data_IF_514815211498
#
_entry.id   IF_514815211498
#
_cell.length_a   1.000
_cell.length_b   1.000
_cell.length_c   1.000
_cell.angle_alpha   90.00
_cell.angle_beta   90.00
_cell.angle_gamma   90.00
#
_symmetry.space_group_name_H-M   'P 1'
#
loop_
_entity.id
_entity.type
_entity.pdbx_description
1 polymer ?
#
# COMPACT_ATOMS: atom_id res chain seq x y z
N UNK A 1 23.28 -18.36 -4.56
CA UNK A 1 22.32 -17.38 -4.32
C UNK A 1 21.28 -17.01 -5.18
N UNK A 2 20.20 -17.63 -4.03
CA UNK A 2 18.80 -17.22 -4.95
C UNK A 2 18.61 -15.88 -4.66
N UNK A 3 17.95 -15.10 -5.96
CA UNK A 3 18.09 -13.70 -6.03
C UNK A 3 16.17 -13.83 -5.77
N UNK A 4 15.38 -13.67 -4.62
CA UNK A 4 14.21 -13.80 -4.29
C UNK A 4 13.72 -12.54 -5.28
N UNK A 5 13.13 -12.64 -6.30
CA UNK A 5 12.41 -11.66 -7.14
C UNK A 5 11.34 -11.43 -5.76
N UNK A 6 10.96 -10.04 -5.74
CA UNK A 6 9.77 -9.98 -4.74
C UNK A 6 8.51 -10.96 -6.01
N UNK A 7 7.64 -11.52 -5.61
CA UNK A 7 5.77 -11.86 -6.21
C UNK A 7 5.57 -10.11 -6.93
N UNK A 8 5.00 -10.60 -8.33
CA UNK A 8 4.10 -9.14 -8.46
C UNK A 8 2.89 -9.38 -7.60
N UNK A 9 2.80 -7.67 -7.59
CA UNK A 9 1.47 -7.17 -6.80
C UNK A 9 0.16 -7.96 -8.11
N UNK A 10 -0.90 -8.70 -8.01
CA UNK A 10 -2.34 -8.94 -8.39
C UNK A 10 -3.42 -7.94 -8.46
N UNK A 11 -2.94 -7.31 -9.64
CA UNK A 11 -3.78 -5.92 -9.94
C UNK A 11 -5.51 -6.50 -10.19
N UNK A 12 -6.32 -7.35 -9.60
CA UNK A 12 -7.51 -7.87 -9.86
C UNK A 12 -8.03 -7.55 -8.19
N UNK A 13 -6.81 -7.53 -7.21
CA UNK A 13 -7.39 -6.77 -5.55
C UNK A 13 -7.08 -6.18 -5.46
N UNK A 14 -7.09 -5.54 -3.92
CA UNK A 14 -5.92 -4.48 -3.35
C UNK A 14 -5.21 -5.25 -2.61
N UNK A 15 -3.76 -5.47 -3.09
CA UNK A 15 -2.50 -5.69 -2.76
C UNK A 15 -1.43 -5.29 -2.81
N UNK A 16 -0.82 -5.24 -1.99
CA UNK A 16 1.01 -4.24 -1.34
C UNK A 16 1.60 -4.71 -0.80
N UNK A 17 2.49 -4.12 -1.11
CA UNK A 17 3.86 -4.42 0.25
C UNK A 17 4.12 -3.36 0.72
N UNK A 18 4.85 -3.77 2.18
CA UNK A 18 4.86 -2.78 2.85
C UNK A 18 6.97 -2.56 2.72
N UNK A 19 7.24 -1.31 2.78
CA UNK A 19 7.93 -0.49 2.54
C UNK A 19 8.52 0.16 4.02
N UNK A 20 9.99 -0.35 4.34
CA UNK A 20 10.15 0.75 5.50
C UNK A 20 10.11 1.80 5.41
N UNK A 21 9.83 2.96 6.58
CA UNK A 21 9.79 4.27 6.45
C UNK A 21 10.36 5.04 7.36
N UNK A 22 10.29 5.21 8.98
CA UNK A 22 10.79 5.75 10.05
C UNK A 22 10.45 4.61 10.77
N UNK A 23 10.54 4.96 12.12
CA UNK A 23 10.57 3.89 13.58
C UNK A 23 8.79 4.17 13.74
N UNK A 24 7.95 5.26 13.17
CA UNK A 24 7.09 5.50 13.49
C UNK A 24 5.77 5.61 12.17
N UNK A 25 6.37 4.53 11.03
CA UNK A 25 5.63 4.43 9.96
C UNK A 25 5.74 3.56 8.86
N UNK A 26 5.06 3.29 8.27
CA UNK A 26 5.00 1.93 7.26
C UNK A 26 4.66 2.78 5.93
N UNK A 27 5.74 2.54 4.66
CA UNK A 27 5.34 2.81 3.36
C UNK A 27 4.65 1.12 3.03
N UNK A 28 2.97 1.61 2.16
CA UNK A 28 2.36 0.74 1.45
C UNK A 28 2.77 1.16 0.12
N UNK A 29 3.04 0.07 -0.41
CA UNK A 29 2.78 0.55 -2.13
C UNK A 29 1.86 -0.55 -2.91
N UNK A 30 1.13 -0.29 -3.29
CA UNK A 30 -0.21 -1.27 -3.90
C UNK A 30 -0.54 -0.85 -5.46
N UNK A 31 -1.45 -1.85 -5.36
CA UNK A 31 -2.47 -2.02 -6.80
C UNK A 31 -3.63 -1.96 -6.50
N UNK A 32 -4.78 -1.83 -7.16
CA UNK A 32 -6.10 -2.06 -6.90
C UNK A 32 -7.00 -2.20 -8.30
N UNK A 33 -7.97 -2.57 -8.09
CA UNK A 33 -8.71 -2.96 -9.47
C UNK A 33 -9.63 -2.09 -10.26
N UNK A 34 -10.20 -1.58 -10.98
CA UNK A 34 -10.89 -0.50 -11.55
C UNK A 34 -12.26 -0.29 -10.64
N UNK A 35 -12.35 0.90 -10.39
CA UNK A 35 -13.68 1.28 -9.89
C UNK A 35 -13.64 1.03 -8.23
N UNK A 36 -12.18 0.58 -7.72
CA UNK A 36 -11.80 0.90 -6.51
C UNK A 36 -11.60 2.02 -5.68
N UNK A 37 -12.18 2.37 -4.50
CA UNK A 37 -12.50 4.03 -4.01
C UNK A 37 -11.28 3.79 -3.13
N UNK A 38 -10.59 5.42 -3.30
CA UNK A 38 -9.47 6.02 -2.17
C UNK A 38 -9.95 5.48 -0.31
N UNK A 39 -11.29 5.52 -0.44
CA UNK A 39 -11.65 4.99 1.42
C UNK A 39 -11.74 2.95 1.51
N UNK A 40 -11.82 2.44 0.19
CA UNK A 40 -11.94 0.94 0.27
C UNK A 40 -10.10 0.77 0.56
N UNK A 41 -9.42 1.31 -0.38
CA UNK A 41 -8.16 1.12 -0.04
C UNK A 41 -7.34 1.66 1.41
N UNK A 42 -7.90 2.67 1.78
CA UNK A 42 -7.65 2.88 3.06
C UNK A 42 -8.18 2.22 4.20
N UNK A 43 -9.07 1.63 4.14
CA UNK A 43 -9.57 0.79 4.66
C UNK A 43 -9.19 -0.31 5.18
N UNK A 44 -8.32 -1.12 4.15
CA UNK A 44 -7.03 -2.19 4.09
C UNK A 44 -6.14 -1.64 4.88
N UNK A 45 -5.38 -0.51 4.09
CA UNK A 45 -4.14 -0.41 4.12
C UNK A 45 -3.49 0.99 5.31
N UNK A 46 -5.07 1.51 6.32
CA UNK A 46 -4.32 2.71 7.58
C UNK A 46 -3.78 1.67 8.02
N UNK A 47 -2.57 2.51 9.02
CA UNK A 47 -1.93 2.04 10.27
C UNK A 47 -2.66 1.94 11.44
N UNK A 48 -2.17 2.24 12.78
CA UNK A 48 -2.88 2.19 13.86
C UNK A 48 -3.79 3.56 14.18
N UNK A 49 -2.82 4.42 13.78
CA UNK A 49 -3.23 5.59 13.97
C UNK A 49 -3.52 6.27 13.10
N UNK A 50 -4.16 5.68 11.40
CA UNK A 50 -4.66 5.95 10.45
C UNK A 50 -3.16 6.38 9.00
N UNK A 51 -3.35 7.31 8.50
CA UNK A 51 -2.06 7.87 7.44
C UNK A 51 -2.35 8.69 6.70
N UNK A 52 -1.60 8.93 5.37
CA UNK A 52 -2.29 9.67 4.33
C UNK A 52 -1.76 8.79 3.26
N UNK A 53 -2.36 8.92 2.04
CA UNK A 53 -1.89 8.68 0.85
C UNK A 53 -0.69 9.86 -0.02
N UNK A 54 0.38 9.45 -0.19
CA UNK A 54 1.08 9.89 -1.18
C UNK A 54 0.78 10.02 -2.60
N UNK A 55 0.53 9.22 -3.08
CA UNK A 55 -0.38 8.85 -4.25
C UNK A 55 -1.24 7.86 -4.34
N UNK A 56 -1.92 8.31 -5.37
CA UNK A 56 -3.84 7.57 -5.88
C UNK A 56 -3.75 7.62 -7.32
N UNK A 57 -3.86 6.74 -8.07
CA UNK A 57 -4.40 6.99 -9.42
C UNK A 57 -4.17 5.77 -10.42
N UNK A 58 -4.19 5.73 -11.47
CA UNK A 58 -3.51 4.36 -12.51
C UNK A 58 -3.70 2.86 -11.95
N UNK A 59 -4.50 2.64 -11.15
CA UNK A 59 -4.44 1.24 -10.25
C UNK A 59 -3.88 1.03 -9.79
N UNK A 60 -2.98 2.42 -9.01
CA UNK A 60 -1.88 2.60 -7.62
C UNK A 60 -2.06 3.20 -6.75
N UNK A 61 -1.23 2.76 -5.54
CA UNK A 61 -1.45 4.04 -4.45
C UNK A 61 -0.01 3.59 -3.92
N UNK A 62 0.45 4.62 -3.16
CA UNK A 62 1.39 4.39 -2.04
C UNK A 62 0.76 5.56 -1.23
N UNK A 63 0.59 5.02 0.00
CA UNK A 63 0.00 4.92 1.26
C UNK A 63 1.24 5.45 2.65
N UNK A 64 1.31 6.04 3.63
CA UNK A 64 1.81 6.35 4.77
C UNK A 64 1.17 5.88 5.40
N UNK A 65 1.24 4.46 6.31
CA UNK A 65 0.59 4.21 7.89
C UNK A 65 1.55 4.51 8.71
N UNK A 66 1.11 5.34 9.68
CA UNK A 66 1.21 5.86 10.69
C UNK A 66 1.11 4.79 12.03
N UNK A 67 2.49 4.21 12.38
CA UNK A 67 2.93 2.94 13.39
C UNK A 67 3.24 3.91 14.89
N UNK A 68 3.50 3.27 15.87
CA UNK A 68 4.00 3.35 17.17
C UNK A 68 5.87 3.63 16.04
#
# INVERSE_FOLDING_TARGET
MLVHKPMPLDSTKIDWRNKMHTNSSMIKEGVYPEGTTRAEVEAMVKGTFGGRFKSFGDGRFTYIAYTD
#
